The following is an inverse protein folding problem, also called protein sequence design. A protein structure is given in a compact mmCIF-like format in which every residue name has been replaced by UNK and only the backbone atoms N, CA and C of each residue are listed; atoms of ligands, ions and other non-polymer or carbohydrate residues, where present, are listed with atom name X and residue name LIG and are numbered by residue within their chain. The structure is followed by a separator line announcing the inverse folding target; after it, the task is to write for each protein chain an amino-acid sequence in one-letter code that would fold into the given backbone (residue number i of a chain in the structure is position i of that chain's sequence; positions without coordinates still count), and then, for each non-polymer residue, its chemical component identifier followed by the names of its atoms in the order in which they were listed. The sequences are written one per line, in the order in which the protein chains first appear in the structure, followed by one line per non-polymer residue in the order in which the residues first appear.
data_IF_425359306392
#
_entry.id   IF_425359306392
#
_cell.length_a   1.000
_cell.length_b   1.000
_cell.length_c   1.000
_cell.angle_alpha   90.00
_cell.angle_beta   90.00
_cell.angle_gamma   90.00
#
_symmetry.space_group_name_H-M   'P 1'
#
loop_
_entity.id
_entity.type
_entity.pdbx_description
1 polymer ?
#
# COMPACT_ATOMS: atom_id res chain seq x y z
N UNK A 1 32.53 -6.67 -4.61
CA UNK A 1 31.67 -7.13 -3.83
C UNK A 1 30.85 -5.92 -3.26
N UNK A 2 29.99 -5.66 -3.18
CA UNK A 2 29.24 -4.52 -3.07
C UNK A 2 28.81 -4.28 -1.45
N UNK A 3 29.70 -3.53 -0.59
CA UNK A 3 28.59 -3.81 0.76
C UNK A 3 27.44 -3.62 1.29
N UNK A 4 26.74 -4.80 1.71
CA UNK A 4 25.11 -4.93 2.12
C UNK A 4 24.66 -3.68 2.64
N UNK A 5 24.80 -2.91 3.50
CA UNK A 5 24.72 -2.03 4.38
C UNK A 5 24.40 -0.75 3.61
N UNK A 6 24.29 -0.56 2.63
CA UNK A 6 24.00 0.74 1.84
C UNK A 6 22.87 0.68 0.67
N UNK A 7 21.99 -0.31 1.12
CA UNK A 7 20.77 -0.69 0.13
C UNK A 7 19.90 0.61 0.87
N UNK A 8 20.33 0.47 2.29
CA UNK A 8 18.71 1.24 3.32
C UNK A 8 18.67 2.83 2.87
N UNK A 9 19.40 4.14 2.32
CA UNK A 9 19.64 4.82 2.07
C UNK A 9 18.66 4.92 0.47
N UNK A 10 18.59 4.28 -0.35
CA UNK A 10 17.92 4.72 -1.30
C UNK A 10 16.53 4.77 -1.77
N UNK A 11 16.00 5.87 -2.28
CA UNK A 11 14.70 6.32 -2.82
C UNK A 11 14.20 5.31 -4.28
N UNK A 12 13.30 4.16 -3.98
CA UNK A 12 12.42 3.39 -5.23
C UNK A 12 11.52 3.39 -4.85
N UNK A 13 10.44 3.28 -6.03
CA UNK A 13 9.49 2.46 -5.33
C UNK A 13 8.80 1.60 -6.88
N UNK A 14 8.47 0.95 -6.70
CA UNK A 14 7.83 0.04 -7.54
C UNK A 14 6.89 0.22 -9.01
N UNK A 15 5.79 1.42 -8.47
CA UNK A 15 5.08 2.32 -8.78
C UNK A 15 5.21 3.51 -8.32
N UNK A 16 5.64 4.81 -9.29
CA UNK A 16 5.78 5.95 -9.17
C UNK A 16 4.70 6.98 -9.55
N UNK A 17 3.55 7.39 -9.25
CA UNK A 17 3.07 8.66 -9.84
C UNK A 17 3.01 10.15 -9.19
N UNK A 18 4.52 10.49 -10.17
CA UNK A 18 4.91 11.62 -9.89
C UNK A 18 4.19 13.30 -9.83
N UNK A 19 4.05 13.86 -9.33
CA UNK A 19 3.54 15.52 -9.64
C UNK A 19 2.91 15.89 -10.50
N UNK A 20 1.30 15.70 -9.89
CA UNK A 20 0.27 16.42 -11.16
C UNK A 20 -0.09 14.45 -11.67
N UNK A 21 0.79 13.38 -11.83
CA UNK A 21 -0.23 11.83 -12.52
C UNK A 21 -1.39 11.98 -11.58
N UNK A 22 -2.39 11.90 -12.40
CA UNK A 22 -3.69 11.42 -12.09
C UNK A 22 -4.71 11.19 -13.01
N UNK A 23 -5.90 10.20 -12.29
CA UNK A 23 -6.74 9.83 -13.48
C UNK A 23 -5.97 8.55 -13.76
N UNK A 24 -5.26 8.31 -13.15
CA UNK A 24 -4.31 7.06 -13.68
C UNK A 24 -4.96 5.43 -12.86
N UNK A 25 -5.10 4.43 -13.80
CA UNK A 25 -5.62 2.94 -12.77
C UNK A 25 -4.59 2.40 -13.25
N UNK A 26 -4.03 2.15 -11.72
CA UNK A 26 -3.00 1.23 -11.13
C UNK A 26 -3.34 0.06 -11.00
N UNK A 27 -3.56 -1.05 -11.75
CA UNK A 27 -4.44 -2.56 -11.35
C UNK A 27 -4.07 -3.70 -12.17
N UNK A 28 -4.14 -4.31 -11.37
CA UNK A 28 -3.66 -5.90 -11.66
C UNK A 28 -2.57 -6.44 -11.65
N UNK A 29 -1.38 -5.54 -11.03
CA UNK A 29 0.15 -5.45 -10.81
C UNK A 29 0.25 -6.63 -9.71
N UNK A 30 1.55 -6.87 -9.56
CA UNK A 30 2.38 -7.86 -8.84
C UNK A 30 3.54 -6.65 -8.18
N UNK A 31 3.35 -6.35 -7.69
CA UNK A 31 4.46 -5.41 -6.67
C UNK A 31 5.44 -6.26 -5.82
N UNK A 32 6.45 -6.57 -5.98
CA UNK A 32 7.27 -7.57 -4.72
C UNK A 32 8.56 -6.88 -4.33
N UNK A 33 8.98 -7.00 -3.17
CA UNK A 33 10.46 -6.40 -2.74
C UNK A 33 10.92 -5.10 -3.16
N UNK A 34 10.24 -4.31 -3.40
CA UNK A 34 10.27 -2.54 -3.52
C UNK A 34 10.89 -1.93 -1.92
N UNK A 35 11.18 -0.88 -1.81
CA UNK A 35 11.01 -0.08 -0.89
C UNK A 35 9.70 0.55 -0.31
N UNK A 36 8.85 1.37 -1.79
CA UNK A 36 7.14 1.41 -1.83
C UNK A 36 7.12 0.86 -2.58
N UNK A 37 5.88 0.41 -2.02
CA UNK A 37 4.82 -0.35 -3.73
C UNK A 37 4.58 0.61 -4.22
N UNK A 38 4.00 1.06 -3.69
CA UNK A 38 3.04 2.14 -4.92
C UNK A 38 3.36 3.70 -4.40
N UNK A 39 3.71 4.89 -4.85
CA UNK A 39 3.98 6.04 -4.43
C UNK A 39 2.76 6.55 -5.22
N UNK A 40 1.91 7.51 -4.40
CA UNK A 40 0.94 8.24 -5.41
C UNK A 40 1.02 9.65 -4.84
N UNK A 41 1.26 10.57 -5.55
CA UNK A 41 0.48 11.56 -5.72
C UNK A 41 -0.48 12.32 -7.18
N UNK A 42 -0.77 13.54 -6.89
CA UNK A 42 -1.79 13.61 -7.95
C UNK A 42 -3.12 13.51 -7.46
N UNK A 43 -4.17 13.48 -8.16
CA UNK A 43 -5.59 12.92 -8.24
C UNK A 43 -6.42 12.07 -9.01
N UNK A 44 -7.40 11.51 -8.31
CA UNK A 44 -8.20 10.76 -8.61
C UNK A 44 -7.94 9.49 -9.62
N UNK A 45 -6.39 8.72 -8.79
CA UNK A 45 -5.57 7.83 -8.94
C UNK A 45 -6.19 6.56 -8.13
N UNK A 46 -6.79 5.37 -9.11
CA UNK A 46 -7.35 4.53 -8.87
C UNK A 46 -6.07 3.24 -8.50
N UNK A 47 -5.74 2.67 -7.06
CA UNK A 47 -4.91 1.57 -6.82
C UNK A 47 -5.75 0.49 -6.87
N UNK A 48 -6.38 -0.34 -7.65
CA UNK A 48 -7.29 -1.75 -7.37
C UNK A 48 -6.61 -3.07 -8.02
N UNK A 49 -6.79 -3.76 -6.78
CA UNK A 49 -7.07 -5.33 -7.53
C UNK A 49 -5.47 -5.49 -7.36
N UNK A 50 -4.29 -5.05 -6.74
CA UNK A 50 -2.55 -5.06 -7.23
C UNK A 50 -2.58 -5.92 -5.96
N UNK A 51 -1.53 -7.02 -5.87
CA UNK A 51 -0.92 -7.57 -4.92
C UNK A 51 0.52 -6.61 -4.43
N UNK A 52 0.69 -6.67 -3.29
CA UNK A 52 1.82 -5.74 -2.83
C UNK A 52 2.57 -6.67 -1.59
N UNK A 53 3.69 -7.21 -2.11
CA UNK A 53 4.66 -8.14 -1.20
C UNK A 53 6.05 -7.85 -0.88
N UNK A 54 6.34 -7.71 0.44
CA UNK A 54 6.96 -7.35 1.26
C UNK A 54 7.97 -6.03 0.86
N UNK A 55 7.12 -4.85 0.73
CA UNK A 55 7.59 -4.14 0.58
C UNK A 55 8.35 -3.61 1.86
N UNK A 56 9.82 -3.22 1.66
CA UNK A 56 10.67 -2.79 3.23
C UNK A 56 10.71 -1.60 4.08
N UNK A 57 10.37 -1.92 4.84
CA UNK A 57 10.42 -0.70 6.17
C UNK A 57 11.64 -0.21 5.91
N UNK A 58 12.09 1.19 6.91
CA UNK A 58 13.90 1.77 6.80
C UNK A 58 13.94 1.26 7.82
N UNK A 59 15.09 0.87 8.50
CA UNK A 59 15.58 0.59 9.91
C UNK A 59 16.47 2.00 9.84
N UNK A 60 16.12 2.60 10.66
CA UNK A 60 17.18 3.83 11.21
C UNK A 60 17.50 5.18 10.25
N UNK A 61 16.54 5.77 9.23
CA UNK A 61 16.34 6.50 8.63
C UNK A 61 15.20 6.80 7.99
N UNK A 62 14.93 8.71 7.98
CA UNK A 62 13.74 9.01 7.22
C UNK A 62 12.55 8.29 6.90
N UNK A 63 11.52 7.56 7.95
CA UNK A 63 10.31 6.73 8.11
C UNK A 63 9.21 7.17 7.20
N UNK A 64 9.25 8.63 6.88
CA UNK A 64 8.42 9.14 6.17
C UNK A 64 8.10 8.06 4.38
N UNK A 65 9.13 7.33 3.98
CA UNK A 65 8.75 7.60 2.63
C UNK A 65 9.16 5.74 2.36
N UNK A 66 8.43 4.96 3.16
CA UNK A 66 8.28 3.68 3.22
C UNK A 66 7.22 3.20 3.73
N UNK A 67 6.66 2.06 2.67
CA UNK A 67 5.51 0.94 3.03
C UNK A 67 4.63 0.32 1.92
N UNK A 68 3.64 -0.43 1.67
CA UNK A 68 3.54 -1.13 0.53
C UNK A 68 2.56 -0.24 -0.06
N UNK A 69 1.91 1.06 0.69
CA UNK A 69 1.44 1.91 -0.17
C UNK A 69 1.90 3.26 0.48
N UNK A 70 2.16 4.24 -0.30
CA UNK A 70 2.17 5.13 0.35
C UNK A 70 1.03 6.58 -0.40
N UNK A 71 0.15 7.41 0.07
CA UNK A 71 0.11 8.57 -0.77
C UNK A 71 0.49 9.75 0.13
N UNK A 72 0.65 10.27 -1.09
CA UNK A 72 1.19 11.77 -0.71
C UNK A 72 0.21 13.28 -1.28
N UNK A 73 -0.49 13.60 0.08
CA UNK A 73 -1.13 15.25 -0.16
C UNK A 73 0.21 15.93 -0.41
N UNK A 74 0.29 16.66 -2.10
CA UNK A 74 1.20 17.31 -2.06
C UNK A 74 1.50 18.30 -1.13
N UNK A 75 2.38 18.81 -1.10
CA UNK A 75 2.56 20.14 0.04
C UNK A 75 3.41 21.08 -0.08
N UNK A 76 2.11 22.35 0.39
CA UNK A 76 2.94 23.51 0.10
C UNK A 76 2.64 24.41 -0.96
N UNK A 77 2.57 23.96 -2.46
CA UNK A 77 2.20 24.55 -3.31
C UNK A 77 0.92 24.48 -4.53
N UNK A 78 0.00 23.80 -3.42
CA UNK A 78 -1.18 23.00 -4.05
C UNK A 78 -1.85 22.55 -3.33
N UNK A 79 -2.45 23.12 -2.19
CA UNK A 79 -3.28 22.78 -1.19
C UNK A 79 -4.70 21.90 -1.90
N UNK A 80 -5.29 22.30 -2.91
CA UNK A 80 -6.35 21.82 -3.68
C UNK A 80 -5.83 20.69 -4.58
N UNK A 81 -4.64 20.43 -4.86
CA UNK A 81 -4.52 19.26 -6.19
C UNK A 81 -4.80 18.16 -6.08
N UNK A 82 -3.77 17.32 -4.39
CA UNK A 82 -4.86 15.92 -4.68
C UNK A 82 -5.93 15.79 -3.63
N UNK A 83 -6.51 15.45 -4.23
CA UNK A 83 -8.06 14.78 -4.49
C UNK A 83 -8.61 13.05 -5.09
N UNK A 84 -9.45 12.97 -3.92
CA UNK A 84 -10.64 11.38 -4.44
C UNK A 84 -9.21 10.53 -5.13
N UNK A 85 -8.45 9.76 -4.53
CA UNK A 85 -7.53 8.46 -4.71
C UNK A 85 -8.51 7.89 -4.04
N UNK A 86 -8.40 6.72 -4.83
CA UNK A 86 -8.90 4.97 -4.37
C UNK A 86 -7.99 3.74 -4.18
N UNK A 87 -7.98 3.72 -2.98
CA UNK A 87 -7.24 2.23 -2.82
C UNK A 87 -7.83 1.19 -2.32
N UNK A 88 -8.29 0.19 -2.95
CA UNK A 88 -9.31 -0.94 -2.82
C UNK A 88 -9.03 -2.02 -3.33
N UNK A 89 -9.44 -3.28 -2.52
CA UNK A 89 -9.40 -4.85 -3.33
C UNK A 89 -7.87 -5.23 -3.37
N UNK A 90 -6.61 -4.59 -2.94
CA UNK A 90 -5.55 -4.55 -2.75
C UNK A 90 -5.18 -5.98 -2.20
N UNK A 91 -3.97 -6.62 -1.91
CA UNK A 91 -3.83 -7.76 -0.87
C UNK A 91 -2.24 -6.87 -0.58
N UNK A 92 -2.29 -6.83 0.29
CA UNK A 92 -0.90 -6.08 1.04
C UNK A 92 -0.09 -7.27 2.17
N UNK A 93 0.47 -8.21 1.37
CA UNK A 93 1.20 -9.57 2.03
C UNK A 93 2.64 -8.80 2.24
N UNK A 94 2.80 -9.14 3.53
CA UNK A 94 4.00 -9.20 4.61
C UNK A 94 4.63 -9.94 5.76
N UNK A 95 5.11 -10.96 5.73
CA UNK A 95 5.33 -12.30 6.86
C UNK A 95 6.54 -11.78 7.24
N UNK A 96 6.67 -12.08 8.68
CA UNK A 96 7.23 -11.37 9.64
C UNK A 96 7.16 -9.83 10.33
N UNK A 97 6.40 -9.03 9.53
CA UNK A 97 6.61 -7.58 9.89
C UNK A 97 4.90 -6.72 9.68
N UNK A 98 4.90 -5.87 10.40
CA UNK A 98 3.51 -5.08 10.00
C UNK A 98 3.64 -4.46 8.75
N UNK A 99 2.67 -4.42 7.87
CA UNK A 99 2.03 -3.97 6.55
C UNK A 99 2.22 -2.66 6.89
N UNK A 100 2.83 -1.56 6.37
CA UNK A 100 2.77 -0.25 6.28
C UNK A 100 2.13 0.13 5.47
N UNK A 101 0.88 1.49 5.51
CA UNK A 101 0.50 2.10 4.51
C UNK A 101 0.63 3.26 5.09
N UNK A 102 1.26 4.27 4.89
CA UNK A 102 1.56 5.70 5.26
C UNK A 102 0.89 6.58 4.39
N UNK A 103 0.70 7.73 4.90
CA UNK A 103 -0.28 8.56 4.69
C UNK A 103 0.74 9.67 5.28
N UNK A 104 1.35 10.54 3.90
CA UNK A 104 2.18 11.59 4.25
C UNK A 104 1.21 13.14 3.97
N UNK A 105 0.47 13.53 4.94
CA UNK A 105 -0.39 15.02 4.40
C UNK A 105 0.79 15.88 5.40
N UNK A 106 0.62 16.92 4.89
CA UNK A 106 0.92 18.52 5.21
C UNK A 106 -0.25 18.94 6.08
N UNK A 107 -1.07 18.39 6.14
CA UNK A 107 -2.54 18.76 6.99
C UNK A 107 -2.79 17.56 8.17
N UNK A 108 -3.27 18.10 9.41
CA UNK A 108 -4.16 17.50 10.48
C UNK A 108 -5.15 16.34 9.98
N UNK A 109 -5.51 15.67 10.41
CA UNK A 109 -7.11 15.28 10.03
C UNK A 109 -8.06 15.63 10.88
N UNK A 110 -8.97 16.03 10.59
CA UNK A 110 -9.75 15.61 9.25
C UNK A 110 -9.47 16.03 8.45
N UNK A 111 -8.68 16.89 7.95
CA UNK A 111 -8.71 17.82 6.73
C UNK A 111 -7.70 17.11 5.71
N UNK A 112 -7.23 16.43 5.77
CA UNK A 112 -6.10 15.12 5.49
C UNK A 112 -6.92 14.26 4.70
N UNK A 113 -8.14 14.11 5.06
CA UNK A 113 -9.46 12.78 4.38
C UNK A 113 -10.12 13.20 3.02
N UNK A 114 -10.13 14.07 2.77
CA UNK A 114 -10.12 14.69 1.64
C UNK A 114 -9.64 14.57 0.22
N UNK A 115 -8.16 13.57 0.48
CA UNK A 115 -7.26 13.23 0.02
C UNK A 115 -7.76 11.87 -0.75
N UNK A 116 -8.40 11.53 0.23
CA UNK A 116 -8.92 10.06 -0.16
C UNK A 116 -10.37 9.81 -0.12
N UNK A 117 -10.66 9.36 -1.53
CA UNK A 117 -12.34 9.14 -1.30
C UNK A 117 -12.43 7.65 -0.74
N UNK A 118 -12.12 6.76 -1.27
CA UNK A 118 -12.02 5.34 -0.43
C UNK A 118 -10.78 4.41 -0.77
N UNK A 119 -10.55 3.73 0.53
CA UNK A 119 -9.65 2.72 0.87
C UNK A 119 -10.75 1.95 1.68
N UNK A 120 -11.02 0.50 1.07
CA UNK A 120 -11.99 -0.66 1.67
C UNK A 120 -11.71 -1.56 0.95
N UNK A 121 -12.12 -2.76 1.43
CA UNK A 121 -12.27 -4.07 0.84
C UNK A 121 -10.69 -4.99 0.59
N UNK A 122 -9.72 -4.20 0.91
CA UNK A 122 -8.65 -4.39 1.22
C UNK A 122 -8.22 -6.24 2.13
N UNK A 123 -7.11 -6.75 1.85
CA UNK A 123 -6.86 -7.79 2.35
C UNK A 123 -5.74 -7.19 2.81
N UNK A 124 -5.29 -7.22 4.15
CA UNK A 124 -3.75 -7.69 5.13
C UNK A 124 -3.49 -8.50 5.60
N UNK A 125 -2.20 -8.95 5.43
CA UNK A 125 -1.20 -10.12 5.95
C UNK A 125 0.22 -9.86 6.42
N UNK A 126 -0.21 -9.97 7.85
CA UNK A 126 1.38 -9.85 8.78
C UNK A 126 0.90 -11.41 10.00
N UNK A 127 2.07 -11.76 10.04
CA UNK A 127 2.02 -13.00 11.04
C UNK A 127 2.91 -12.99 12.61
N UNK A 128 2.96 -11.51 12.47
CA UNK A 128 3.95 -11.23 13.58
C UNK A 128 3.46 -9.38 14.61
N UNK A 129 2.77 -8.68 13.56
CA UNK A 129 2.68 -7.37 14.13
C UNK A 129 1.43 -6.78 13.45
N UNK A 130 0.69 -5.84 14.36
CA UNK A 130 -0.67 -5.21 13.95
C UNK A 130 0.22 -4.51 12.68
N UNK A 131 -1.02 -4.11 12.02
CA UNK A 131 -1.18 -3.14 10.60
C UNK A 131 -0.60 -1.85 11.15
N UNK A 132 0.21 -1.13 10.28
CA UNK A 132 0.26 0.17 10.95
C UNK A 132 -0.10 1.45 9.73
N UNK A 133 -0.92 1.87 10.12
CA UNK A 133 -1.21 3.39 9.05
C UNK A 133 -1.03 4.21 9.95
N UNK A 134 0.21 4.77 9.26
CA UNK A 134 0.75 5.92 9.31
C UNK A 134 0.48 7.02 8.90
N UNK A 135 -0.09 8.08 9.26
CA UNK A 135 -0.83 9.42 9.29
C UNK A 135 0.21 10.84 10.14
N UNK A 136 1.24 11.56 8.93
CA UNK A 136 2.14 12.22 9.66
C UNK A 136 1.27 13.36 10.05
N UNK A 137 1.65 13.92 11.31
CA UNK A 137 0.58 15.22 11.96
C UNK A 137 -0.09 14.51 13.04
N UNK A 138 -0.54 13.08 13.07
CA UNK A 138 -1.08 12.66 13.81
C UNK A 138 -0.73 11.87 15.52
N UNK A 139 -1.08 12.68 16.73
CA UNK A 139 -0.39 11.98 17.56
C UNK A 139 -0.44 10.98 18.01
N UNK A 140 -1.72 10.16 17.69
CA UNK A 140 -1.93 8.45 17.95
C UNK A 140 -1.23 7.44 16.87
N UNK A 141 -0.56 8.31 15.69
CA UNK A 141 -0.03 7.28 14.87
C UNK A 141 1.56 6.91 15.26
N UNK A 142 1.23 5.17 14.49
CA UNK A 142 0.63 4.69 13.90
C UNK A 142 -0.44 4.51 14.81
N UNK A 143 -1.60 3.67 13.99
CA UNK A 143 -2.79 3.67 14.18
C UNK A 143 -3.17 1.69 13.75
N UNK A 144 -3.40 1.17 14.51
CA UNK A 144 -4.12 -0.33 14.08
C UNK A 144 -5.22 -0.53 12.94
N UNK A 145 -5.30 -0.91 11.95
CA UNK A 145 -6.35 -1.46 11.37
C UNK A 145 -8.11 -0.77 12.17
N UNK A 146 -7.87 -1.78 13.30
CA UNK A 146 -9.80 -1.11 14.16
C UNK A 146 -9.02 0.58 14.50
N UNK A 147 -8.22 1.34 14.76
CA UNK A 147 -7.77 2.40 14.96
C UNK A 147 -8.30 2.97 13.61
N UNK A 148 -7.72 3.18 12.53
CA UNK A 148 -8.05 3.24 11.44
C UNK A 148 -9.42 3.41 10.99
N UNK A 149 -10.34 2.26 10.95
CA UNK A 149 -11.64 2.36 10.77
C UNK A 149 -12.57 2.97 12.35
N UNK A 150 -12.25 3.08 12.95
CA UNK A 150 -13.16 4.17 14.04
C UNK A 150 -12.47 5.31 13.93
N UNK A 151 -11.25 6.05 13.52
CA UNK A 151 -10.57 7.41 13.54
C UNK A 151 -11.11 8.19 12.14
N UNK A 152 -11.36 7.10 11.07
CA UNK A 152 -11.56 7.86 9.45
C UNK A 152 -12.77 7.17 8.86
N UNK A 153 -13.41 6.09 9.32
CA UNK A 153 -14.10 5.54 8.59
C UNK A 153 -14.36 4.73 7.45
N UNK A 154 -12.63 4.51 7.19
CA UNK A 154 -12.36 3.85 6.03
C UNK A 154 -12.07 2.58 6.52
N UNK A 155 -11.67 1.48 5.33
CA UNK A 155 -11.67 0.24 5.78
C UNK A 155 -12.35 -0.85 6.53
N UNK A 156 -13.74 -0.46 6.32
CA UNK A 156 -14.71 -1.10 7.09
C UNK A 156 -15.20 -2.48 6.96
N UNK A 157 -14.82 -2.68 4.94
CA UNK A 157 -14.93 -4.44 4.82
C UNK A 157 -14.20 -4.93 4.69
N UNK A 158 -12.09 -4.30 4.69
CA UNK A 158 -11.11 -5.35 5.01
C UNK A 158 -10.66 -5.80 5.94
N UNK A 159 -10.03 -7.10 5.84
CA UNK A 159 -9.74 -8.04 6.71
C UNK A 159 -8.36 -7.98 6.99
N UNK A 160 -7.44 -9.04 8.17
CA UNK A 160 -6.79 -9.55 8.20
C UNK A 160 -7.10 -10.80 7.84
N UNK A 161 -6.01 -11.11 7.25
CA UNK A 161 -5.98 -12.93 7.01
C UNK A 161 -5.08 -13.48 5.76
N UNK A 162 -4.78 -14.69 5.70
CA UNK A 162 -3.93 -15.23 5.12
C UNK A 162 -4.75 -15.32 3.60
N UNK A 163 -4.27 -14.54 2.30
CA UNK A 163 -4.31 -14.68 1.26
C UNK A 163 -4.84 -15.98 0.66
N UNK A 164 -3.60 -17.27 0.64
CA UNK A 164 -3.91 -18.38 0.57
C UNK A 164 -3.62 -18.49 -0.85
N UNK A 165 -1.83 -18.09 -0.79
CA UNK A 165 -1.02 -18.12 -2.23
C UNK A 165 -0.61 -19.75 -2.35
N UNK A 166 -0.36 -19.83 -3.53
CA UNK A 166 0.09 -21.29 -3.93
C UNK A 166 0.88 -21.70 -3.44
N UNK A 167 2.47 -21.11 -3.90
CA UNK A 167 3.73 -21.16 -3.08
C UNK A 167 4.42 -19.63 -3.51
N UNK A 168 4.26 -18.81 -2.20
CA UNK A 168 4.72 -17.14 -1.91
C UNK A 168 6.07 -17.44 -1.74
N UNK A 169 6.51 -18.87 -1.40
CA UNK A 169 8.14 -18.86 -0.88
C UNK A 169 9.19 -18.55 -2.63
N UNK A 170 8.41 -18.81 -3.97
CA UNK A 170 8.84 -19.21 -4.63
C UNK A 170 8.19 -18.42 -5.93
N UNK A 171 7.83 -17.26 -5.44
CA UNK A 171 6.85 -16.02 -6.19
C UNK A 171 5.57 -16.47 -6.97
N UNK A 172 5.20 -17.73 -6.42
CA UNK A 172 4.13 -18.44 -6.90
C UNK A 172 2.37 -17.45 -6.28
N UNK A 173 2.26 -15.41 -6.33
CA UNK A 173 0.93 -15.07 -5.48
C UNK A 173 0.17 -15.79 -6.60
N UNK A 174 0.18 -16.53 -7.10
CA UNK A 174 -1.79 -16.61 -7.49
C UNK A 174 -2.66 -17.44 -6.53
N UNK A 175 -4.00 -17.17 -6.57
CA UNK A 175 -4.70 -17.68 -5.44
C UNK A 175 -5.54 -18.78 -5.29
N UNK A 176 -5.71 -19.23 -4.49
CA UNK A 176 -6.08 -20.84 -4.06
C UNK A 176 -8.34 -20.14 -4.24
N UNK A 177 -8.86 -21.06 -4.66
CA UNK A 177 -10.07 -20.76 -4.41
C UNK A 177 -10.73 -20.24 -3.56
N UNK A 178 -10.14 -20.42 -1.93
CA UNK A 178 -10.81 -20.14 -1.14
C UNK A 178 -10.16 -18.60 -0.19
N UNK A 179 -9.67 -18.02 -1.18
CA UNK A 179 -8.86 -16.77 -0.76
C UNK A 179 -9.59 -15.91 -0.68
N UNK A 180 -9.65 -15.28 1.08
CA UNK A 180 -10.55 -14.27 1.40
C UNK A 180 -10.48 -12.63 0.65
N UNK A 181 -9.63 -12.88 -0.07
CA UNK A 181 -9.29 -11.88 -1.22
C UNK A 181 -10.52 -11.94 -2.36
N UNK A 182 -10.53 -13.14 -2.53
CA UNK A 182 -11.58 -12.96 -3.71
C UNK A 182 -12.90 -13.03 -3.34
N UNK A 183 -13.40 -13.51 -1.90
CA UNK A 183 -14.85 -12.75 -1.04
C UNK A 183 -14.69 -11.25 -1.23
N UNK A 184 -14.09 -10.66 -1.06
CA UNK A 184 -13.72 -8.98 -0.97
C UNK A 184 -13.33 -8.45 -3.03
N UNK A 185 -13.60 -9.21 -3.43
CA UNK A 185 -14.02 -8.79 -4.95
C UNK A 185 -12.55 -8.68 -5.49
N UNK A 186 -11.86 -9.30 -5.05
CA UNK A 186 -10.34 -9.16 -5.74
C UNK A 186 -10.40 -10.50 -6.77
N UNK A 187 -10.15 -9.91 -7.88
CA UNK A 187 -9.88 -10.51 -9.22
C UNK A 187 -8.19 -11.38 -9.42
N UNK A 188 -8.20 -12.71 -9.72
CA UNK A 188 -7.12 -13.39 -9.36
C UNK A 188 -6.08 -12.54 -10.57
N UNK A 189 -5.12 -12.32 -10.93
CA UNK A 189 -4.24 -12.15 -11.74
C UNK A 189 -3.86 -13.12 -12.49
N UNK A 190 -3.64 -12.76 -14.09
CA UNK A 190 -3.52 -13.79 -14.88
C UNK A 190 -1.90 -13.58 -15.34
N UNK A 191 -1.14 -14.55 -14.63
CA UNK A 191 0.37 -14.60 -14.47
C UNK A 191 0.64 -14.76 -16.02
N UNK A 192 -0.10 -15.30 -16.98
CA UNK A 192 0.45 -15.47 -18.18
C UNK A 192 0.73 -14.28 -18.56
N UNK A 193 -0.45 -13.37 -18.59
CA UNK A 193 -0.36 -12.29 -19.95
C UNK A 193 0.52 -10.81 -18.89
N UNK A 194 0.88 -11.40 -17.85
CA UNK A 194 2.27 -9.82 -17.63
C UNK A 194 3.41 -9.82 -17.92
N UNK A 195 3.85 -8.82 -17.88
CA UNK A 195 5.00 -8.65 -19.04
C UNK A 195 6.03 -9.09 -18.31
N UNK A 196 6.92 -8.87 -17.10
CA UNK A 196 7.83 -9.57 -15.96
C UNK A 196 7.63 -10.85 -15.34
N UNK A 197 7.89 -11.88 -15.63
CA UNK A 197 7.79 -13.00 -14.45
C UNK A 197 9.04 -12.96 -14.10
N UNK A 198 8.65 -13.74 -12.65
CA UNK A 198 9.95 -14.04 -11.14
C UNK A 198 10.34 -15.39 -12.32
N UNK A 199 11.80 -15.57 -12.19
CA UNK A 199 12.26 -16.92 -12.79
C UNK A 199 12.87 -17.59 -11.51
#
# INVERSE_FOLDING_TARGET
MVNPTNRDSAFYSGIYLDDESSNCFVYGNIIARTRIGVFVKGKNNVIENNIFVDSLPVEGGHIAYAGQLLIAGHSHHYPWFSASDRAQKNIFYRPGTAVNISWTFDQPLPAALRFLERCDYNLYFHNAWDIRFRIEGLAESPLSLTGWQKGTGFDLHSLVGDPLFVDPAHDDYRLRPESPAIKLGFIPIDVQVIVIRPR
#
